data_IF_373790905870
#
_entry.id   IF_373790905870
#
_cell.length_a   1.000
_cell.length_b   1.000
_cell.length_c   1.000
_cell.angle_alpha   90.00
_cell.angle_beta   90.00
_cell.angle_gamma   90.00
#
_symmetry.space_group_name_H-M   'P 1'
#
loop_
_entity.id
_entity.type
_entity.pdbx_description
1 polymer ?
#
# COMPACT_ATOMS: atom_id res chain seq x y z
N UNK A 1 25.67 -11.00 5.86
CA UNK A 1 24.49 -10.48 5.26
C UNK A 1 23.06 -10.99 6.35
N UNK A 2 23.19 -11.44 7.23
CA UNK A 2 22.32 -11.50 8.28
C UNK A 2 21.30 -10.59 8.50
N UNK A 3 21.93 -9.26 8.79
CA UNK A 3 21.27 -8.28 9.16
C UNK A 3 20.52 -7.30 7.99
N UNK A 4 20.81 -7.53 6.63
CA UNK A 4 20.33 -7.00 5.49
C UNK A 4 18.48 -8.06 5.02
N UNK A 5 18.51 -9.40 5.68
CA UNK A 5 17.77 -9.74 5.44
C UNK A 5 16.14 -9.66 6.84
N UNK A 6 17.22 -9.33 7.99
CA UNK A 6 16.21 -8.94 9.06
C UNK A 6 15.41 -7.89 8.29
N UNK A 7 16.39 -6.52 7.89
CA UNK A 7 15.64 -4.89 7.69
C UNK A 7 14.75 -5.45 6.85
N UNK A 8 14.92 -6.32 5.68
CA UNK A 8 13.85 -6.51 4.73
C UNK A 8 12.27 -6.99 5.25
N UNK A 9 12.79 -7.99 6.16
CA UNK A 9 11.19 -8.84 6.92
C UNK A 9 10.71 -7.21 7.45
N UNK A 10 11.31 -6.69 8.63
CA UNK A 10 10.81 -5.68 9.47
C UNK A 10 10.28 -4.56 8.55
N UNK A 11 10.63 -4.36 7.06
CA UNK A 11 9.89 -3.19 6.39
C UNK A 11 9.05 -3.73 5.92
N UNK A 12 8.59 -5.14 4.73
CA UNK A 12 7.67 -6.02 4.79
C UNK A 12 6.35 -5.81 6.27
N UNK A 13 6.56 -6.04 7.07
CA UNK A 13 6.12 -6.36 8.60
C UNK A 13 5.16 -4.35 8.50
N UNK A 14 6.27 -3.91 8.43
CA UNK A 14 5.69 -2.38 8.66
C UNK A 14 4.80 -1.88 7.73
N UNK A 15 4.81 -1.88 6.16
CA UNK A 15 4.22 -1.76 5.44
C UNK A 15 2.65 -2.30 5.31
N UNK A 16 2.61 -4.01 6.06
CA UNK A 16 1.55 -4.60 6.18
C UNK A 16 0.49 -4.08 7.12
N UNK A 17 1.42 -3.60 8.12
CA UNK A 17 0.44 -3.03 9.38
C UNK A 17 -0.03 -1.42 9.04
N UNK A 18 0.85 -1.43 8.16
CA UNK A 18 0.48 0.25 7.62
C UNK A 18 -0.69 0.39 6.72
N UNK A 19 -1.17 -0.92 5.81
CA UNK A 19 -2.01 -0.92 5.18
C UNK A 19 -3.21 -1.78 5.63
N UNK A 20 -3.03 -2.16 6.53
CA UNK A 20 -4.11 -2.83 7.53
C UNK A 20 -4.60 -1.77 8.45
N UNK A 21 -4.56 -0.46 8.19
CA UNK A 21 -5.22 0.60 9.33
C UNK A 21 -5.31 1.45 7.88
N UNK A 22 -5.67 1.17 6.93
CA UNK A 22 -6.41 1.96 5.84
C UNK A 22 -7.94 1.71 5.83
N UNK A 23 -8.49 3.13 6.24
CA UNK A 23 -10.00 2.83 6.28
C UNK A 23 -10.16 3.50 4.76
N UNK A 24 -11.81 2.99 4.14
CA UNK A 24 -12.17 3.44 3.51
C UNK A 24 -12.53 4.97 2.86
N UNK A 25 -12.78 5.96 3.28
CA UNK A 25 -11.82 7.33 3.59
C UNK A 25 -11.04 7.75 2.86
N UNK A 26 -9.98 6.63 3.30
CA UNK A 26 -8.11 6.60 3.27
C UNK A 26 -8.10 6.26 1.67
N UNK A 27 -8.61 5.11 1.59
CA UNK A 27 -8.75 4.55 -0.24
C UNK A 27 -9.72 5.77 -0.81
N UNK A 28 -10.27 6.27 -0.57
CA UNK A 28 -11.20 6.95 -1.58
C UNK A 28 -10.17 8.10 -2.06
N UNK A 29 -9.44 8.65 -0.56
CA UNK A 29 -8.98 9.98 -1.04
C UNK A 29 -7.35 9.21 -2.40
N UNK A 30 -7.16 8.27 -1.93
CA UNK A 30 -6.30 7.38 -2.81
C UNK A 30 -6.01 7.34 -4.18
N UNK A 31 -7.36 6.99 -4.56
CA UNK A 31 -8.51 6.78 -5.57
C UNK A 31 -8.55 8.38 -5.97
N UNK A 32 -8.85 9.36 -5.26
CA UNK A 32 -9.03 10.81 -6.58
C UNK A 32 -7.71 11.21 -6.65
N UNK A 33 -6.21 11.05 -5.46
CA UNK A 33 -5.44 11.66 -6.56
C UNK A 33 -4.60 10.59 -7.20
N UNK A 34 -5.22 9.30 -7.58
CA UNK A 34 -4.57 8.64 -8.66
C UNK A 34 -5.47 9.15 -9.86
N UNK A 35 -6.81 9.58 -9.96
CA UNK A 35 -7.57 9.75 -10.89
C UNK A 35 -6.78 11.18 -11.66
N UNK A 36 -6.65 11.80 -10.33
CA UNK A 36 -6.08 13.27 -10.74
C UNK A 36 -4.81 13.37 -11.87
N UNK A 37 -4.21 12.09 -11.59
CA UNK A 37 -2.79 12.16 -12.31
C UNK A 37 -2.93 10.91 -13.22
N UNK A 38 -3.93 10.53 -13.81
CA UNK A 38 -4.52 9.80 -14.73
C UNK A 38 -3.65 8.22 -14.76
N UNK A 39 -3.53 7.50 -13.14
CA UNK A 39 -3.66 5.94 -12.67
C UNK A 39 -2.25 5.96 -13.27
N UNK A 40 -1.34 6.62 -13.10
CA UNK A 40 0.55 5.71 -13.26
C UNK A 40 0.75 4.54 -13.06
N UNK A 41 1.68 3.67 -13.44
CA UNK A 41 1.45 2.40 -13.37
C UNK A 41 2.19 1.62 -11.90
N UNK A 42 3.07 2.54 -11.85
CA UNK A 42 3.89 2.42 -10.01
C UNK A 42 2.82 2.63 -8.78
N UNK A 43 1.97 3.94 -9.23
CA UNK A 43 0.73 4.11 -8.02
C UNK A 43 -0.45 3.15 -7.90
N UNK A 44 -0.72 2.97 -9.17
CA UNK A 44 -2.00 1.87 -9.43
C UNK A 44 -1.20 0.57 -8.73
N UNK A 45 -0.41 -0.03 -9.04
CA UNK A 45 -0.08 -1.41 -8.52
C UNK A 45 -0.04 -1.14 -7.02
N UNK A 46 0.39 -0.29 -7.04
CA UNK A 46 0.48 0.41 -5.10
C UNK A 46 -1.55 0.07 -4.19
N UNK A 47 -2.13 0.71 -5.10
CA UNK A 47 -3.17 0.88 -4.68
C UNK A 47 -4.16 -0.15 -4.75
N UNK A 48 -3.57 -1.09 -6.25
CA UNK A 48 -4.43 -2.79 -5.87
C UNK A 48 -4.04 -3.30 -5.14
N UNK A 49 -2.93 -2.69 -4.68
CA UNK A 49 -2.00 -3.92 -2.96
C UNK A 49 -3.32 -3.42 -1.73
N UNK A 50 -3.33 -2.11 -1.74
CA UNK A 50 -4.03 -1.03 -0.75
C UNK A 50 -5.26 -2.25 -0.66
N UNK A 51 -6.42 -1.92 -1.91
CA UNK A 51 -7.85 -2.42 -1.81
C UNK A 51 -7.51 -3.87 -1.47
N UNK A 52 -6.85 -4.93 -1.89
CA UNK A 52 -6.30 -6.63 -1.53
C UNK A 52 -6.40 -6.79 -0.01
N UNK A 53 -5.68 -5.72 0.58
CA UNK A 53 -5.66 -5.88 2.28
C UNK A 53 -7.29 -5.42 2.54
N UNK A 54 -8.08 -4.77 2.16
CA UNK A 54 -9.28 -4.04 2.70
C UNK A 54 -10.51 -4.87 2.34
N UNK A 55 -10.08 -6.20 1.62
CA UNK A 55 -11.30 -7.22 1.03
C UNK A 55 -11.71 -8.37 1.54
N UNK A 56 -11.89 -8.45 3.24
CA UNK A 56 -12.20 -9.83 3.99
C UNK A 56 -13.56 -10.11 3.69
#
# INVERSE_FOLDING_TARGET
MSDSTKKIKQDIESERVSRSKLGREDLEKLYLDLEKEDFPSDKRIKFIGDLTNNVK
#
